data_IF_308841969844
#
_entry.id   IF_308841969844
#
_cell.length_a   1.000
_cell.length_b   1.000
_cell.length_c   1.000
_cell.angle_alpha   90.00
_cell.angle_beta   90.00
_cell.angle_gamma   90.00
#
_symmetry.space_group_name_H-M   'P 1'
#
loop_
_entity.id
_entity.type
_entity.pdbx_description
1 polymer ?
#
# COMPACT_ATOMS: atom_id res chain seq x y z
N UNK A 1 -50.45 -7.47 19.37
CA UNK A 1 -49.21 -6.15 17.81
C UNK A 1 -48.12 -5.86 18.43
N UNK A 2 -47.03 -6.96 18.18
CA UNK A 2 -45.89 -6.92 18.45
C UNK A 2 -44.98 -7.13 16.99
N UNK A 3 -44.84 -6.44 16.35
CA UNK A 3 -44.29 -6.77 15.25
C UNK A 3 -43.42 -6.11 14.04
N UNK A 4 -43.10 -4.45 14.75
CA UNK A 4 -42.57 -3.18 13.91
C UNK A 4 -41.23 -2.99 13.56
N UNK A 5 -40.81 -3.69 15.26
CA UNK A 5 -39.30 -2.77 15.78
C UNK A 5 -38.20 -3.21 15.79
N UNK A 6 -37.93 -4.42 14.93
CA UNK A 6 -36.87 -5.14 14.45
C UNK A 6 -36.35 -5.03 12.93
N UNK A 7 -37.02 -4.44 12.14
CA UNK A 7 -37.00 -4.35 10.80
C UNK A 7 -36.03 -3.40 10.50
N UNK A 8 -36.48 -1.97 11.14
CA UNK A 8 -35.70 -1.22 11.24
C UNK A 8 -33.93 -0.82 11.77
N UNK A 9 -34.14 -1.17 12.68
CA UNK A 9 -32.49 -1.18 13.30
C UNK A 9 -31.34 -2.44 12.48
N UNK A 10 -32.38 -3.23 11.75
CA UNK A 10 -31.06 -4.43 11.06
C UNK A 10 -31.14 -3.54 9.58
N UNK A 11 -31.97 -3.07 8.63
CA UNK A 11 -31.98 -2.16 7.57
C UNK A 11 -30.83 -1.21 8.22
N UNK A 12 -30.50 -0.21 9.54
CA UNK A 12 -29.44 1.04 9.78
C UNK A 12 -27.92 -0.07 9.77
N UNK A 13 -27.94 -1.22 10.45
CA UNK A 13 -26.05 -1.70 10.29
C UNK A 13 -25.83 -2.06 8.90
N UNK A 14 -27.17 -3.01 7.67
CA UNK A 14 -26.35 -2.74 6.48
C UNK A 14 -26.09 -1.77 5.75
N UNK A 15 -26.87 -0.90 5.73
CA UNK A 15 -26.68 0.63 5.19
C UNK A 15 -25.34 1.41 5.74
N UNK A 16 -24.98 0.94 7.08
CA UNK A 16 -23.75 1.31 7.87
C UNK A 16 -22.14 0.90 7.24
N UNK A 17 -22.53 -0.45 7.03
CA UNK A 17 -21.21 -1.61 6.71
C UNK A 17 -21.07 -1.13 5.27
N UNK A 18 -22.03 -0.89 4.45
CA UNK A 18 -21.52 -0.79 2.83
C UNK A 18 -21.07 0.53 2.82
N UNK A 19 -21.76 1.29 3.34
CA UNK A 19 -20.57 2.85 3.21
C UNK A 19 -19.16 2.85 3.82
N UNK A 20 -18.97 1.85 4.77
CA UNK A 20 -17.37 1.85 5.48
C UNK A 20 -16.53 0.87 4.17
N UNK A 21 -17.15 -0.35 3.51
CA UNK A 21 -16.75 -0.99 2.25
C UNK A 21 -16.28 -0.24 1.45
N UNK A 22 -16.98 0.70 0.65
CA UNK A 22 -17.12 2.03 -0.16
C UNK A 22 -15.68 2.54 0.14
N UNK A 23 -15.44 3.28 1.13
CA UNK A 23 -14.49 4.32 1.47
C UNK A 23 -13.06 3.88 1.86
N UNK A 24 -13.14 2.46 2.13
CA UNK A 24 -11.49 1.54 1.66
C UNK A 24 -11.27 1.33 0.22
N UNK A 25 -12.24 1.05 -0.29
CA UNK A 25 -11.67 1.32 -1.67
C UNK A 25 -11.74 2.27 -2.95
N UNK A 26 -11.78 3.10 -2.57
CA UNK A 26 -10.71 4.98 -3.25
C UNK A 26 -10.03 5.35 -2.74
N UNK A 27 -9.13 4.63 -1.47
CA UNK A 27 -7.84 5.27 -0.96
C UNK A 27 -6.73 4.70 -1.95
N UNK A 28 -7.14 4.06 -2.85
CA UNK A 28 -5.63 4.05 -4.39
C UNK A 28 -5.34 5.39 -4.83
N UNK A 29 -4.66 6.19 -4.04
CA UNK A 29 -4.81 7.48 -4.60
C UNK A 29 -3.19 7.24 -5.57
N UNK A 30 -3.76 7.25 -7.18
CA UNK A 30 -2.58 7.24 -8.10
C UNK A 30 -2.13 8.45 -8.46
N UNK A 31 -1.41 9.24 -7.36
CA UNK A 31 -0.95 10.12 -8.03
C UNK A 31 -0.07 9.50 -8.76
N UNK A 32 0.50 10.36 -10.01
CA UNK A 32 1.26 9.88 -10.71
C UNK A 32 2.71 10.33 -10.20
N UNK A 33 3.30 9.36 -9.75
CA UNK A 33 3.94 8.96 -9.51
C UNK A 33 5.38 8.56 -9.90
N UNK A 34 6.06 9.62 -10.59
CA UNK A 34 7.07 9.23 -11.50
C UNK A 34 8.68 9.58 -10.48
N UNK A 35 9.20 8.27 -10.08
CA UNK A 35 10.66 7.91 -9.72
C UNK A 35 10.87 6.79 -10.45
N UNK A 36 12.03 6.25 -10.03
CA UNK A 36 13.47 5.66 -11.08
C UNK A 36 12.77 3.95 -10.51
N UNK A 37 12.09 3.75 -9.13
CA UNK A 37 11.60 2.60 -8.82
C UNK A 37 10.83 2.17 -9.80
N UNK A 38 10.07 3.15 -10.40
CA UNK A 38 8.47 2.37 -10.52
C UNK A 38 8.24 2.45 -11.89
N UNK A 39 10.12 2.56 -12.31
CA UNK A 39 10.16 2.57 -14.14
C UNK A 39 10.26 0.85 -14.30
N UNK A 40 10.55 -0.10 -13.49
CA UNK A 40 10.74 -1.04 -13.37
C UNK A 40 9.88 -2.02 -12.18
N UNK A 41 9.69 -1.38 -11.26
CA UNK A 41 8.77 -2.45 -10.60
C UNK A 41 7.35 -1.98 -10.93
N UNK A 42 6.48 -2.87 -11.76
CA UNK A 42 5.31 -2.58 -11.81
C UNK A 42 4.68 -4.08 -12.06
N UNK A 43 3.16 -3.77 -12.20
CA UNK A 43 2.48 -5.28 -12.29
C UNK A 43 2.54 -5.72 -11.03
N UNK A 44 2.87 -7.20 -11.66
CA UNK A 44 3.43 -8.33 -10.66
C UNK A 44 4.54 -8.41 -9.44
N UNK A 45 6.10 -7.43 -10.30
CA UNK A 45 6.59 -7.00 -9.43
C UNK A 45 6.72 -5.46 -8.78
N UNK A 46 5.71 -4.98 -8.54
CA UNK A 46 5.80 -3.76 -7.75
C UNK A 46 5.71 -3.87 -6.36
N UNK A 47 6.09 -2.80 -6.48
CA UNK A 47 6.74 -2.65 -4.84
C UNK A 47 6.08 -2.67 -3.83
N UNK A 48 4.97 -2.33 -3.75
CA UNK A 48 3.83 -2.68 -2.71
C UNK A 48 3.96 -4.32 -2.68
N UNK A 49 3.88 -4.94 -3.62
CA UNK A 49 3.73 -6.46 -2.78
C UNK A 49 5.11 -6.91 -2.99
N UNK A 50 6.00 -6.47 -3.09
CA UNK A 50 7.47 -7.25 -2.94
C UNK A 50 7.82 -6.92 -0.99
N UNK A 51 7.00 -5.20 -0.87
CA UNK A 51 7.62 -5.28 0.59
C UNK A 51 6.05 -5.95 1.52
N UNK A 52 4.59 -6.64 0.54
CA UNK A 52 3.91 -7.13 1.35
C UNK A 52 4.51 -8.72 1.75
N UNK A 53 5.03 -9.55 0.63
CA UNK A 53 5.75 -10.45 0.38
C UNK A 53 6.86 -10.48 1.50
N UNK A 54 7.51 -10.10 1.53
CA UNK A 54 8.69 -9.71 2.34
C UNK A 54 8.43 -9.26 3.64
N UNK A 55 7.41 -8.55 3.98
CA UNK A 55 6.69 -8.44 5.71
C UNK A 55 7.63 -6.79 5.68
N UNK A 56 8.21 -5.97 4.82
CA UNK A 56 9.09 -4.93 5.17
C UNK A 56 8.38 -4.27 5.89
N UNK A 57 8.30 -3.41 7.15
CA UNK A 57 7.73 -2.38 7.55
C UNK A 57 8.33 -1.26 8.28
N UNK A 58 9.65 -1.13 8.13
CA UNK A 58 10.30 -0.27 8.46
C UNK A 58 11.41 0.51 6.99
N UNK A 59 11.75 1.90 6.98
CA UNK A 59 12.72 2.68 6.24
C UNK A 59 13.98 1.84 6.40
N UNK A 60 14.64 1.34 7.46
CA UNK A 60 15.84 1.03 8.10
C UNK A 60 15.68 -0.39 7.08
N UNK A 61 15.34 -1.40 7.18
CA UNK A 61 15.17 -2.48 6.23
C UNK A 61 14.75 -2.79 4.84
N UNK A 62 14.13 -1.44 4.30
CA UNK A 62 13.93 -1.47 2.64
C UNK A 62 15.51 -1.01 2.39
N UNK A 63 15.78 -0.03 2.88
CA UNK A 63 17.21 0.87 2.76
C UNK A 63 18.13 -0.69 2.60
N UNK A 64 18.37 -1.19 3.45
CA UNK A 64 19.19 -2.26 3.58
C UNK A 64 19.32 -3.49 2.76
N UNK A 65 17.86 -3.84 2.26
CA UNK A 65 17.60 -4.86 1.12
C UNK A 65 17.96 -4.51 -0.49
N UNK A 66 17.79 -2.62 -0.50
CA UNK A 66 17.67 -2.31 -1.64
C UNK A 66 19.05 -2.33 -2.01
N UNK A 67 20.34 -1.72 -0.58
CA UNK A 67 21.56 -1.58 -0.66
C UNK A 67 22.41 -3.21 -0.37
N UNK A 68 21.85 -4.20 -0.20
CA UNK A 68 22.36 -5.37 0.53
C UNK A 68 21.65 -6.52 0.04
N UNK A 69 20.64 -6.44 -0.31
CA UNK A 69 19.99 -7.95 -0.55
C UNK A 69 20.70 -8.26 -2.06
N UNK A 70 19.76 -9.58 -2.42
CA UNK A 70 20.44 -10.82 -3.07
C UNK A 70 19.92 -9.50 -4.38
N UNK A 71 19.69 -8.64 -4.63
CA UNK A 71 19.68 -7.96 -5.63
C UNK A 71 20.49 -6.50 -6.03
N UNK A 72 21.30 -6.46 -4.77
CA UNK A 72 21.31 -5.13 -4.52
C UNK A 72 22.39 -4.52 -5.63
N UNK A 73 22.87 -5.69 -7.30
CA UNK A 73 23.42 -5.41 -7.98
C UNK A 73 22.82 -4.59 -8.86
N UNK A 74 21.78 -4.40 -9.00
CA UNK A 74 20.83 -4.01 -10.14
C UNK A 74 20.35 -2.67 -9.54
N UNK A 75 20.62 -2.12 -8.49
CA UNK A 75 20.45 -1.03 -7.54
C UNK A 75 21.44 0.03 -7.32
N UNK A 76 22.63 -0.53 -7.46
CA UNK A 76 23.88 0.59 -7.37
C UNK A 76 23.94 1.87 -7.78
N UNK A 77 22.97 2.47 -8.76
CA UNK A 77 22.55 3.66 -9.17
C UNK A 77 21.54 4.22 -8.61
N UNK A 78 20.70 3.58 -7.75
CA UNK A 78 19.85 4.48 -7.00
C UNK A 78 20.61 4.94 -6.13
N UNK A 79 19.93 6.60 -6.58
CA UNK A 79 20.30 7.84 -5.46
C UNK A 79 19.48 7.49 -3.82
N UNK A 80 20.00 8.46 -3.22
CA UNK A 80 19.02 8.30 -1.70
C UNK A 80 17.79 8.63 -1.71
N UNK A 81 17.96 10.04 -2.52
CA UNK A 81 16.72 10.70 -3.08
C UNK A 81 15.51 9.72 -3.73
N UNK A 82 15.73 8.65 -4.34
CA UNK A 82 14.59 8.47 -5.03
C UNK A 82 14.41 6.68 -3.71
N UNK A 83 15.18 6.45 -3.40
CA UNK A 83 15.12 5.67 -1.82
C UNK A 83 14.02 6.16 -1.58
N UNK A 84 14.39 7.49 -0.48
CA UNK A 84 13.62 8.51 0.05
C UNK A 84 11.84 8.51 -0.72
N UNK A 85 12.07 8.73 -2.10
CA UNK A 85 10.70 8.56 -2.55
C UNK A 85 9.85 7.37 -2.66
N UNK A 86 10.34 6.29 -2.81
CA UNK A 86 10.44 4.92 -2.72
C UNK A 86 9.32 4.68 -1.22
N UNK A 87 10.51 5.06 0.08
CA UNK A 87 10.07 4.82 1.12
C UNK A 87 8.63 5.32 1.65
N UNK A 88 8.63 6.63 1.15
CA UNK A 88 7.49 7.51 1.35
C UNK A 88 6.27 7.07 0.41
N UNK A 89 6.24 6.24 -0.55
CA UNK A 89 5.43 5.87 -1.85
C UNK A 89 5.03 4.78 -0.57
N UNK A 90 5.87 3.97 -0.33
CA UNK A 90 5.32 2.26 0.58
C UNK A 90 4.67 2.64 1.98
N UNK A 91 4.56 4.18 2.29
CA UNK A 91 4.36 4.36 3.55
C UNK A 91 5.11 3.85 4.84
N UNK A 92 6.36 3.72 4.77
CA UNK A 92 7.54 3.03 5.41
C UNK A 92 7.38 3.73 6.64
N UNK A 93 7.54 3.58 7.66
CA UNK A 93 8.27 4.71 9.33
C UNK A 93 9.65 4.23 9.41
#
# INVERSE_FOLDING_TARGET
>A
MRGFKLYSFSLLIIVLSAGILFVLKNSGSSSAQDFKCLKCHKGKDSLEKYVQEKKITSAEEFRKLVRQGPKAGLHLTSSDEDLERAIKYLGLK
#
